data_IF_269975346443
#
_entry.id   IF_269975346443
#
_cell.length_a   1.000
_cell.length_b   1.000
_cell.length_c   1.000
_cell.angle_alpha   90.00
_cell.angle_beta   90.00
_cell.angle_gamma   90.00
#
_symmetry.space_group_name_H-M   'P 1'
#
loop_
_entity.id
_entity.type
_entity.pdbx_description
1 polymer ?
#
# COMPACT_ATOMS: atom_id res chain seq x y z
N UNK A 1 -6.89 0.89 8.19
CA UNK A 1 -8.16 0.66 7.21
C UNK A 1 -7.70 -0.12 6.34
N UNK A 2 -7.94 -1.24 5.66
CA UNK A 2 -7.89 -1.81 4.39
C UNK A 2 -9.04 -0.93 3.37
N UNK A 3 -8.65 -0.70 1.74
CA UNK A 3 -9.62 0.05 1.28
C UNK A 3 -10.75 -0.95 0.85
N UNK A 4 -10.42 -2.27 0.89
CA UNK A 4 -11.70 -3.48 0.73
C UNK A 4 -12.44 -3.24 1.77
N UNK A 5 -11.92 -3.19 3.19
CA UNK A 5 -13.02 -3.27 3.88
C UNK A 5 -13.91 -2.57 4.70
N UNK A 6 -13.52 -1.04 3.91
CA UNK A 6 -14.01 -0.05 4.23
C UNK A 6 -15.48 -0.22 3.05
N UNK A 7 -14.70 -0.59 2.03
CA UNK A 7 -15.96 -0.76 0.91
C UNK A 7 -16.92 -1.89 1.15
N UNK A 8 -16.29 -2.81 1.71
CA UNK A 8 -17.05 -3.98 2.10
C UNK A 8 -18.79 -3.23 2.79
N UNK A 9 -17.98 -2.69 3.98
CA UNK A 9 -18.64 -2.22 4.84
C UNK A 9 -19.74 -0.90 4.57
N UNK A 10 -19.16 0.24 3.74
CA UNK A 10 -20.01 1.14 2.88
C UNK A 10 -21.24 0.50 2.23
N UNK A 11 -20.51 -0.92 1.15
CA UNK A 11 -21.50 -1.19 0.25
C UNK A 11 -22.67 -1.96 1.29
N UNK A 12 -22.41 -2.95 2.33
CA UNK A 12 -23.46 -3.45 3.40
C UNK A 12 -24.44 -2.19 4.08
N UNK A 13 -23.94 -1.30 3.92
CA UNK A 13 -24.95 -0.20 4.92
C UNK A 13 -25.78 0.39 3.90
N UNK A 14 -25.11 1.09 2.96
CA UNK A 14 -25.52 1.63 1.78
C UNK A 14 -26.63 1.10 1.11
N UNK A 15 -26.76 -0.58 0.75
CA UNK A 15 -27.99 -1.64 0.09
C UNK A 15 -28.42 -2.05 1.23
N UNK A 16 -28.89 -1.32 2.67
CA UNK A 16 -29.61 -1.94 3.97
C UNK A 16 -29.47 -2.89 4.02
N UNK A 17 -28.40 -3.73 4.25
CA UNK A 17 -27.82 -5.27 4.61
C UNK A 17 -27.60 -5.26 5.73
N UNK A 18 -27.16 -3.57 6.19
CA UNK A 18 -26.77 -3.54 7.61
C UNK A 18 -26.98 -2.42 7.83
N UNK A 19 -27.08 -2.13 9.60
CA UNK A 19 -27.75 -0.69 9.90
C UNK A 19 -26.15 -0.17 10.08
N UNK A 20 -24.94 -1.09 10.40
CA UNK A 20 -24.14 -0.28 10.72
C UNK A 20 -22.65 -1.47 10.30
N UNK A 21 -21.77 -1.21 9.83
CA UNK A 21 -20.34 -1.83 9.89
C UNK A 21 -18.99 -1.21 10.65
N UNK A 22 -18.50 -1.98 11.78
CA UNK A 22 -16.82 -1.40 11.75
C UNK A 22 -16.17 -2.39 11.18
N UNK A 23 -15.18 -1.45 9.97
CA UNK A 23 -14.08 -1.55 9.51
C UNK A 23 -12.87 -1.51 10.00
N UNK A 24 -12.05 -2.21 10.47
CA UNK A 24 -10.69 -2.49 11.38
C UNK A 24 -9.64 -2.97 10.78
N UNK A 25 -8.31 -1.98 10.77
CA UNK A 25 -7.51 -2.46 9.77
C UNK A 25 -6.19 -2.10 11.42
N UNK A 26 -5.55 -3.62 11.31
CA UNK A 26 -4.36 -3.42 11.79
C UNK A 26 -3.00 -3.74 11.00
N UNK A 27 -1.66 -3.34 11.87
CA UNK A 27 -1.23 -4.18 11.22
C UNK A 27 0.05 -3.69 12.06
N UNK A 28 0.80 -4.87 11.99
CA UNK A 28 1.92 -5.20 12.65
C UNK A 28 3.67 -5.37 12.05
N UNK A 29 3.54 -3.88 11.69
CA UNK A 29 4.70 -4.26 10.34
C UNK A 29 5.88 -4.53 11.14
N UNK A 30 6.49 -3.92 12.44
CA UNK A 30 7.83 -4.16 12.64
C UNK A 30 8.02 -5.26 13.14
N UNK A 31 7.41 -6.19 12.95
CA UNK A 31 7.55 -7.80 12.60
C UNK A 31 8.47 -8.48 11.42
N UNK A 32 8.03 -7.95 10.48
CA UNK A 32 8.66 -7.91 9.05
C UNK A 32 10.45 -7.25 8.84
N UNK A 33 10.90 -6.30 9.98
CA UNK A 33 12.19 -5.31 9.52
C UNK A 33 12.83 -6.15 10.28
N UNK A 34 13.25 -6.55 11.56
CA UNK A 34 13.77 -7.29 12.42
C UNK A 34 15.26 -7.55 11.43
N UNK A 35 16.14 -7.36 12.10
CA UNK A 35 17.50 -7.38 11.80
C UNK A 35 17.63 -8.74 11.01
N UNK A 36 17.26 -10.25 11.51
CA UNK A 36 17.43 -11.06 11.00
C UNK A 36 16.86 -11.64 9.27
N UNK A 37 15.86 -10.67 8.93
CA UNK A 37 15.42 -10.36 8.01
C UNK A 37 16.16 -10.07 6.82
N UNK A 38 17.53 -8.95 7.25
CA UNK A 38 18.53 -8.52 6.46
C UNK A 38 20.05 -9.11 6.40
N UNK A 39 20.11 -10.29 6.94
CA UNK A 39 21.45 -10.89 7.23
C UNK A 39 22.55 -10.83 6.29
N UNK A 40 21.83 -11.14 4.79
CA UNK A 40 22.87 -11.48 3.91
C UNK A 40 22.90 -9.84 3.25
N UNK A 41 22.40 -9.39 3.29
CA UNK A 41 23.15 -7.74 3.18
C UNK A 41 23.91 -7.20 4.12
N UNK A 42 23.86 -7.53 5.70
CA UNK A 42 25.16 -7.07 6.52
C UNK A 42 26.03 -7.86 6.28
N UNK A 43 26.03 -8.85 5.76
CA UNK A 43 27.25 -10.05 5.37
C UNK A 43 27.76 -9.67 3.98
N UNK A 44 27.16 -9.28 3.33
CA UNK A 44 27.95 -8.37 1.94
C UNK A 44 28.35 -6.99 1.87
N UNK A 45 29.23 -6.78 2.84
CA UNK A 45 29.85 -5.49 3.58
C UNK A 45 30.85 -4.70 2.20
N UNK A 46 31.17 -5.60 0.88
CA UNK A 46 31.76 -5.09 -0.03
C UNK A 46 31.00 -4.74 -0.97
N UNK A 47 29.55 -5.66 -1.06
CA UNK A 47 28.59 -4.91 -2.30
C UNK A 47 28.16 -3.17 -1.92
N UNK A 48 27.85 -3.53 -0.02
CA UNK A 48 27.13 -2.06 0.49
C UNK A 48 28.36 -1.20 0.12
N UNK A 49 29.37 -1.29 0.25
CA UNK A 49 30.46 -0.47 0.00
C UNK A 49 30.58 0.33 -1.50
N UNK A 50 30.33 -0.73 -2.87
CA UNK A 50 30.55 -0.52 -4.09
C UNK A 50 29.27 0.16 -4.16
N UNK A 51 28.14 -0.28 -3.66
CA UNK A 51 26.78 0.23 -4.12
C UNK A 51 25.84 0.38 -3.00
N UNK A 52 26.13 1.42 -2.10
CA UNK A 52 25.46 1.70 -1.00
C UNK A 52 23.88 2.20 -1.38
N UNK A 53 23.19 2.72 -2.52
CA UNK A 53 22.18 2.63 -2.76
C UNK A 53 21.11 1.17 -2.68
N UNK A 54 21.98 -0.58 -2.56
CA UNK A 54 21.30 -1.44 -2.31
C UNK A 54 20.46 -1.56 -0.31
N UNK A 55 21.48 -0.89 0.35
CA UNK A 55 20.84 -0.71 1.35
C UNK A 55 19.85 0.62 1.72
N UNK A 56 20.08 1.64 1.09
CA UNK A 56 18.89 2.27 0.91
C UNK A 56 17.49 1.98 0.11
N UNK A 57 17.32 0.96 -0.56
CA UNK A 57 15.87 1.17 -1.36
C UNK A 57 15.50 -0.12 -0.06
N UNK A 58 16.50 -0.70 0.78
CA UNK A 58 15.37 -1.76 2.05
C UNK A 58 14.95 -0.83 3.13
N UNK A 59 16.40 0.11 3.48
CA UNK A 59 16.15 0.83 4.49
C UNK A 59 15.19 1.73 4.40
N UNK A 60 14.70 2.36 3.37
CA UNK A 60 13.90 3.43 3.01
C UNK A 60 12.41 2.85 3.64
N UNK A 61 11.96 1.66 3.55
CA UNK A 61 10.78 1.59 4.02
C UNK A 61 10.56 1.22 5.97
N UNK A 62 11.46 0.95 6.37
CA UNK A 62 12.14 1.12 7.64
C UNK A 62 11.79 2.65 8.23
N UNK A 63 12.01 3.54 7.37
CA UNK A 63 11.72 4.61 7.65
C UNK A 63 10.19 5.48 7.33
N UNK A 64 9.30 4.46 6.20
CA UNK A 64 8.34 4.95 5.54
C UNK A 64 6.79 4.07 6.22
N UNK A 65 7.31 3.09 6.88
CA UNK A 65 6.37 1.53 7.67
C UNK A 65 6.27 1.94 9.00
N UNK A 66 5.18 1.57 9.41
CA UNK A 66 5.04 1.30 11.06
C UNK A 66 3.84 0.86 11.50
N UNK A 67 3.94 0.28 12.77
CA UNK A 67 2.69 -0.30 13.41
C UNK A 67 1.67 0.77 13.09
N UNK A 68 0.56 0.14 13.03
CA UNK A 68 -0.64 1.05 13.57
C UNK A 68 -2.09 0.29 13.79
N UNK A 69 -3.27 0.85 13.84
CA UNK A 69 -4.13 0.48 13.80
C UNK A 69 -5.19 1.67 13.84
N UNK A 70 -6.67 1.10 13.32
CA UNK A 70 -7.50 2.06 13.05
C UNK A 70 -9.27 1.46 12.91
N UNK A 71 -9.97 2.62 13.36
CA UNK A 71 -11.35 1.62 12.72
C UNK A 71 -12.38 2.80 12.31
N UNK A 72 -13.13 2.74 11.64
CA UNK A 72 -14.54 3.28 11.10
C UNK A 72 -15.86 3.03 11.43
N UNK A 73 -16.19 3.93 12.22
CA UNK A 73 -18.10 2.83 12.59
C UNK A 73 -18.63 4.05 10.80
N UNK A 74 -19.41 2.84 10.22
CA UNK A 74 -20.24 3.09 9.32
C UNK A 74 -21.63 2.92 9.89
N UNK A 75 -22.52 3.97 9.42
CA UNK A 75 -23.62 3.78 9.90
C UNK A 75 -25.01 4.57 8.81
N UNK A 76 -25.99 4.32 9.10
CA UNK A 76 -26.76 4.56 7.81
C UNK A 76 -27.46 5.86 8.10
N UNK A 77 -27.33 6.50 9.06
CA UNK A 77 -27.69 7.87 9.59
C UNK A 77 -26.96 8.78 10.09
N UNK A 78 -26.69 10.04 10.23
CA UNK A 78 -25.51 11.05 10.90
C UNK A 78 -25.56 10.99 12.22
N UNK A 79 -25.31 10.84 13.25
CA UNK A 79 -25.47 11.04 14.59
C UNK A 79 -25.70 12.64 14.56
N UNK A 80 -27.19 12.24 15.83
CA UNK A 80 -27.34 13.95 16.65
C UNK A 80 -26.45 14.61 17.31
N UNK A 81 -25.79 15.55 16.88
CA UNK A 81 -24.96 16.42 17.96
C UNK A 81 -23.49 15.87 17.56
N UNK A 82 -23.29 15.40 16.84
CA UNK A 82 -21.52 14.59 16.70
C UNK A 82 -21.81 15.34 15.35
N UNK A 83 -20.15 15.03 15.10
CA UNK A 83 -19.30 15.90 13.49
C UNK A 83 -19.46 14.26 12.67
N UNK A 84 -20.21 13.71 11.67
CA UNK A 84 -20.47 12.67 10.97
C UNK A 84 -20.06 12.97 9.30
N UNK A 85 -19.05 12.49 8.22
CA UNK A 85 -18.54 12.69 7.65
C UNK A 85 -19.56 11.80 6.90
N UNK A 86 -20.35 11.89 5.49
CA UNK A 86 -21.06 11.21 4.50
C UNK A 86 -19.60 10.85 3.62
N UNK A 87 -20.03 9.29 3.25
CA UNK A 87 -19.34 8.71 2.27
C UNK A 87 -19.64 8.91 0.65
N UNK A 88 -19.27 9.64 -0.11
CA UNK A 88 -20.59 9.85 -1.52
C UNK A 88 -20.08 8.55 -2.23
N UNK A 89 -18.90 8.10 -2.15
CA UNK A 89 -18.38 6.69 -3.25
C UNK A 89 -16.69 6.46 -2.63
N UNK A 90 -16.59 5.31 -3.38
CA UNK A 90 -15.60 4.74 -3.17
C UNK A 90 -14.78 4.40 -4.73
N UNK A 91 -14.28 4.72 -4.85
CA UNK A 91 -13.46 4.55 -6.86
C UNK A 91 -11.75 3.70 -6.49
N UNK A 92 -11.77 2.12 -7.08
CA UNK A 92 -10.57 1.84 -7.21
C UNK A 92 -10.08 2.09 -8.17
N UNK A 93 -8.67 1.89 -8.19
CA UNK A 93 -7.88 2.07 -9.96
C UNK A 93 -6.71 1.31 -9.94
N UNK A 94 -6.60 -0.04 -10.56
CA UNK A 94 -5.84 -0.80 -10.83
C UNK A 94 -4.94 -0.36 -11.62
N UNK A 95 -3.85 -0.39 -12.06
CA UNK A 95 -2.58 -1.00 -13.04
C UNK A 95 -1.55 -2.02 -12.98
N UNK A 96 -1.98 -2.95 -12.71
CA UNK A 96 -1.11 -4.13 -12.53
C UNK A 96 -0.99 -4.85 -13.79
N UNK A 97 -2.19 -4.63 -14.67
CA UNK A 97 -1.35 -5.40 -16.11
C UNK A 97 -1.13 -4.23 -17.05
N UNK A 98 -0.62 -3.09 -16.27
CA UNK A 98 -0.03 -2.03 -17.34
C UNK A 98 1.89 -2.14 -16.91
N UNK A 99 1.65 -1.97 -15.42
CA UNK A 99 3.09 -1.38 -14.42
C UNK A 99 3.45 -2.92 -13.62
N UNK A 100 4.41 -3.09 -13.47
CA UNK A 100 5.44 -3.88 -12.91
C UNK A 100 4.85 -3.81 -11.27
N UNK A 101 5.33 -4.76 -10.55
CA UNK A 101 4.88 -4.76 -9.29
C UNK A 101 6.12 -3.40 -8.59
N UNK A 102 5.87 -2.63 -7.55
CA UNK A 102 6.87 -2.08 -7.40
C UNK A 102 6.84 -1.93 -5.74
N UNK A 103 6.56 -2.40 -5.22
CA UNK A 103 6.20 -2.85 -3.73
C UNK A 103 5.99 -4.74 -3.90
N UNK A 104 6.86 -5.02 -3.10
CA UNK A 104 6.83 -6.80 -3.17
C UNK A 104 7.64 -7.46 -2.66
N UNK A 105 7.20 -8.40 -1.65
CA UNK A 105 7.55 -9.72 -0.55
C UNK A 105 7.79 -10.69 -0.92
N UNK A 106 8.46 -11.24 -0.37
CA UNK A 106 8.25 -12.91 -0.69
C UNK A 106 8.70 -13.47 -2.17
N UNK A 107 9.40 -12.89 -2.51
CA UNK A 107 10.06 -12.81 -4.50
C UNK A 107 11.03 -12.06 -4.52
N UNK A 108 11.46 -12.24 -5.90
CA UNK A 108 12.68 -11.71 -6.26
C UNK A 108 11.90 -11.31 -7.84
N UNK A 109 12.33 -9.67 -7.78
CA UNK A 109 11.90 -9.57 -9.42
C UNK A 109 13.19 -10.16 -10.10
N UNK A 110 13.26 -10.34 -10.91
CA UNK A 110 13.98 -10.71 -12.61
C UNK A 110 14.52 -9.13 -13.51
N UNK A 111 15.03 -9.38 -14.09
CA UNK A 111 15.52 -8.55 -15.29
C UNK A 111 14.28 -8.34 -16.62
N UNK A 112 13.51 -8.82 -16.29
CA UNK A 112 12.07 -8.84 -17.15
C UNK A 112 11.04 -8.75 -16.81
N UNK A 113 11.31 -8.55 -15.23
CA UNK A 113 10.18 -7.59 -14.31
C UNK A 113 9.46 -8.76 -13.90
N UNK A 114 9.69 -9.75 -14.22
CA UNK A 114 8.54 -10.92 -13.90
C UNK A 114 9.51 -11.24 -12.04
N UNK A 115 8.56 -12.26 -10.95
CA UNK A 115 8.42 -12.62 -9.65
C UNK A 115 8.31 -13.55 -10.03
N UNK A 116 9.72 -13.77 -8.85
CA UNK A 116 10.17 -15.60 -8.93
C UNK A 116 9.92 -15.62 -7.41
N UNK A 117 8.58 -16.71 -7.25
CA UNK A 117 8.07 -16.78 -6.23
C UNK A 117 9.15 -17.63 -4.93
N UNK A 118 8.87 -17.02 -3.61
CA UNK A 118 9.85 -17.89 -2.40
C UNK A 118 9.54 -19.42 -2.84
N UNK A 119 8.67 -19.80 -3.21
CA UNK A 119 7.99 -21.31 -3.46
C UNK A 119 8.97 -21.64 -4.76
N UNK A 120 9.73 -21.13 -5.44
CA UNK A 120 10.58 -21.57 -7.02
C UNK A 120 12.44 -21.66 -5.63
N UNK A 121 12.47 -21.38 -4.50
CA UNK A 121 13.53 -21.31 -4.05
C UNK A 121 13.91 -22.68 -3.17
N UNK A 122 15.04 -22.81 -2.75
CA UNK A 122 15.18 -23.84 -1.82
C UNK A 122 14.89 -23.17 -0.39
N UNK A 123 14.46 -23.88 0.94
CA UNK A 123 14.21 -23.01 1.85
C UNK A 123 15.26 -22.87 2.73
N UNK A 124 16.80 -22.96 2.51
CA UNK A 124 17.86 -22.71 2.87
C UNK A 124 18.34 -21.25 2.19
N UNK A 125 17.83 -21.01 0.80
CA UNK A 125 18.23 -20.10 0.11
C UNK A 125 16.98 -18.45 0.64
N UNK A 126 15.65 -18.84 1.51
CA UNK A 126 14.85 -17.91 1.77
C UNK A 126 15.31 -16.86 2.69
N UNK A 127 16.23 -17.03 3.93
CA UNK A 127 16.73 -15.78 4.21
C UNK A 127 18.09 -15.32 3.66
N UNK A 128 18.87 -16.37 3.43
CA UNK A 128 20.26 -15.73 2.89
C UNK A 128 20.07 -15.06 1.68
N UNK A 129 18.99 -14.83 0.95
CA UNK A 129 18.85 -13.70 -0.10
C UNK A 129 17.45 -12.93 0.79
N UNK A 130 17.46 -12.89 1.93
CA UNK A 130 16.67 -12.15 2.03
C UNK A 130 15.02 -11.84 1.41
N UNK A 131 14.25 -13.08 0.86
CA UNK A 131 13.55 -13.33 -0.04
C UNK A 131 12.20 -12.86 1.18
N UNK A 132 11.34 -12.74 2.29
CA UNK A 132 10.92 -11.79 2.51
C UNK A 132 10.80 -10.84 3.28
N UNK A 133 12.06 -10.09 2.91
CA UNK A 133 12.30 -8.53 3.11
C UNK A 133 11.09 -8.03 1.96
N UNK A 134 10.56 -6.79 2.49
CA UNK A 134 9.85 -5.73 1.63
C UNK A 134 10.68 -5.26 0.73
N UNK A 135 10.49 -5.37 -0.33
CA UNK A 135 11.55 -4.06 -1.19
C UNK A 135 10.09 -3.24 -2.37
N UNK A 136 11.05 -2.41 -2.74
CA UNK A 136 10.25 -1.52 -3.18
C UNK A 136 11.01 -0.71 -4.23
N UNK A 137 10.37 -0.93 -5.98
CA UNK A 137 11.45 -0.05 -6.92
C UNK A 137 10.50 1.28 -6.56
N UNK A 138 11.59 1.78 -6.12
CA UNK A 138 11.47 3.46 -6.18
C UNK A 138 11.51 4.40 -7.50
N UNK A 139 12.07 3.88 -8.27
CA UNK A 139 11.89 4.48 -9.72
C UNK A 139 10.89 4.15 -10.84
N UNK A 140 10.28 3.06 -10.75
CA UNK A 140 8.96 2.97 -10.99
C UNK A 140 7.82 3.17 -9.71
N UNK A 141 8.25 3.54 -8.74
CA UNK A 141 7.13 4.53 -7.96
C UNK A 141 7.38 6.18 -8.46
N UNK A 142 8.23 6.75 -8.49
CA UNK A 142 8.47 7.96 -9.31
C UNK A 142 8.36 8.16 -10.83
N UNK A 143 7.88 7.40 -11.43
CA UNK A 143 7.90 7.52 -12.91
C UNK A 143 6.49 7.18 -12.62
N UNK A 144 5.48 6.73 -12.25
CA UNK A 144 4.00 7.04 -12.40
C UNK A 144 3.37 6.96 -11.18
N UNK A 145 3.53 6.95 -10.05
CA UNK A 145 2.41 8.03 -8.88
C UNK A 145 1.57 9.31 -9.24
N UNK A 146 2.75 9.98 -9.51
CA UNK A 146 1.98 11.16 -9.87
C UNK A 146 1.03 10.94 -11.11
N UNK A 147 1.60 10.83 -12.03
CA UNK A 147 1.20 10.55 -13.75
C UNK A 147 -0.19 9.78 -13.18
N UNK A 148 -0.26 8.30 -12.66
CA UNK A 148 -1.73 7.81 -12.14
C UNK A 148 -2.35 8.25 -11.29
N UNK A 149 -1.61 8.97 -10.31
CA UNK A 149 -2.65 8.97 -9.26
C UNK A 149 -3.42 10.46 -9.56
N UNK A 150 -2.95 11.60 -10.63
CA UNK A 150 -3.85 12.60 -11.13
C UNK A 150 -4.48 11.88 -12.34
N UNK A 151 -4.11 10.89 -12.90
CA UNK A 151 -5.40 10.21 -14.09
C UNK A 151 -6.26 9.44 -13.23
N UNK A 152 -6.22 8.45 -11.91
CA UNK A 152 -7.79 8.44 -11.52
C UNK A 152 -8.64 9.30 -10.91
N UNK A 153 -7.49 10.66 -10.66
CA UNK A 153 -8.47 11.68 -9.75
C UNK A 153 -9.40 12.56 -10.51
N UNK A 154 -8.73 12.52 -12.12
CA UNK A 154 -9.14 12.79 -13.26
C UNK A 154 -10.46 11.67 -13.77
N UNK A 155 -10.22 10.67 -13.25
CA UNK A 155 -11.07 9.88 -14.08
C UNK A 155 -12.69 9.69 -12.64
N UNK A 156 -12.38 9.73 -11.23
CA UNK A 156 -12.98 10.34 -10.39
C UNK A 156 -13.99 11.59 -10.65
N UNK A 157 -13.30 12.24 -11.01
CA UNK A 157 -13.87 13.71 -10.84
C UNK A 157 -15.25 13.58 -11.90
N UNK A 158 -14.58 13.18 -13.16
CA UNK A 158 -15.11 13.00 -14.77
C UNK A 158 -16.47 11.99 -14.39
N UNK A 159 -16.22 10.78 -13.89
CA UNK A 159 -17.34 9.98 -13.36
C UNK A 159 -18.27 10.46 -12.35
N UNK A 160 -17.83 11.48 -11.16
CA UNK A 160 -18.74 11.71 -10.50
C UNK A 160 -19.35 13.24 -10.67
N UNK A 161 -19.16 13.72 -11.95
CA UNK A 161 -19.35 15.18 -12.31
C UNK A 161 -19.07 16.32 -11.06
N UNK A 162 -17.79 16.06 -10.85
CA UNK A 162 -17.24 17.55 -9.73
C UNK A 162 -16.48 17.90 -10.50
N UNK A 163 -16.62 19.53 -9.91
CA UNK A 163 -15.95 20.61 -9.92
C UNK A 163 -14.99 20.76 -9.08
N UNK A 164 -13.27 20.25 -9.83
CA UNK A 164 -12.15 20.45 -8.86
C UNK A 164 -12.35 21.81 -7.91
N UNK A 165 -12.47 22.84 -8.37
CA UNK A 165 -12.54 23.96 -7.73
C UNK A 165 -13.87 24.30 -6.40
N UNK A 166 -14.56 22.73 -6.43
CA UNK A 166 -14.97 22.85 -5.48
C UNK A 166 -14.56 22.23 -4.05
N UNK A 167 -13.47 21.49 -4.38
CA UNK A 167 -12.68 20.49 -2.87
C UNK A 167 -12.52 21.40 -2.57
N UNK A 168 -12.44 21.15 -1.22
CA UNK A 168 -12.13 22.01 -0.29
C UNK A 168 -10.81 21.27 0.35
N UNK A 169 -11.01 20.05 0.77
CA UNK A 169 -9.81 19.54 1.57
C UNK A 169 -9.22 18.01 0.53
N UNK A 170 -7.95 17.97 0.25
CA UNK A 170 -7.38 16.45 -0.03
C UNK A 170 -6.66 16.31 0.84
N UNK A 171 -7.15 15.04 1.64
CA UNK A 171 -6.12 14.04 2.35
C UNK A 171 -5.19 12.97 1.57
N UNK A 172 -3.96 13.40 1.06
CA UNK A 172 -3.86 12.42 -0.17
C UNK A 172 -2.39 11.61 0.90
N UNK A 173 -2.90 9.99 0.59
CA UNK A 173 -1.23 9.24 1.67
C UNK A 173 -0.09 9.86 0.91
N UNK A 174 0.93 10.26 1.97
CA UNK A 174 2.26 10.77 1.58
C UNK A 174 3.28 9.54 1.72
N UNK A 175 3.81 8.36 0.66
CA UNK A 175 4.98 8.11 0.95
C UNK A 175 6.01 8.66 0.79
#
# INVERSE_FOLDING_TARGET
VCSSDLNYGFLSVKADVKNNAVCVGSERFSAWMTADKFNHEAENLKLLEERPIVAFKREFLRWMLSDGAGAFLLENKPRENETSLRIEWIDFYSYAHEIEACMYAGCEKQEDGSLKSWAEYPAEEWLNQSIFAVKQDTKILDQYILVKGAESLRTSFDKHELDPESIDHVLAHIS
#
